data_IF_690711621307
#
_entry.id   IF_690711621307
#
_cell.length_a   1.000
_cell.length_b   1.000
_cell.length_c   1.000
_cell.angle_alpha   90.00
_cell.angle_beta   90.00
_cell.angle_gamma   90.00
#
_symmetry.space_group_name_H-M   'P 1'
#
loop_
_entity.id
_entity.type
_entity.pdbx_description
1 polymer ?
#
# COMPACT_ATOMS: atom_id res chain seq x y z
N UNK A 1 21.83 -29.47 -11.67
CA UNK A 1 21.57 -28.84 -10.27
C UNK A 1 20.70 -27.68 -10.70
N UNK A 2 21.04 -26.43 -10.99
CA UNK A 2 20.39 -25.09 -11.31
C UNK A 2 18.94 -24.78 -11.68
N UNK A 3 18.31 -25.99 -12.79
CA UNK A 3 16.93 -25.82 -12.73
C UNK A 3 16.27 -26.56 -11.74
N UNK A 4 16.61 -27.44 -10.87
CA UNK A 4 15.84 -27.99 -9.80
C UNK A 4 16.11 -27.11 -8.16
N UNK A 5 17.30 -26.21 -8.47
CA UNK A 5 16.94 -25.36 -7.63
C UNK A 5 16.34 -24.21 -7.68
N UNK A 6 16.21 -23.36 -8.81
CA UNK A 6 15.37 -22.81 -9.60
C UNK A 6 13.38 -23.23 -9.36
N UNK A 7 13.46 -24.43 -9.86
CA UNK A 7 12.44 -24.61 -9.69
C UNK A 7 11.94 -25.08 -8.14
N UNK A 8 12.44 -25.09 -6.93
CA UNK A 8 12.29 -25.31 -5.71
C UNK A 8 12.07 -23.81 -5.27
N UNK A 9 13.14 -22.90 -5.76
CA UNK A 9 12.64 -21.90 -5.39
C UNK A 9 11.68 -21.05 -5.55
N UNK A 10 11.44 -20.95 -6.81
CA UNK A 10 9.76 -20.55 -7.55
C UNK A 10 8.88 -21.29 -6.92
N UNK A 11 9.10 -22.44 -6.61
CA UNK A 11 7.43 -22.95 -6.22
C UNK A 11 7.76 -22.50 -4.59
N UNK A 12 8.49 -22.38 -3.46
CA UNK A 12 8.44 -21.79 -2.73
C UNK A 12 8.09 -20.46 -2.49
N UNK A 13 8.52 -19.76 -3.73
CA UNK A 13 7.92 -18.59 -3.62
C UNK A 13 6.61 -18.09 -4.09
N UNK A 14 5.60 -19.31 -4.75
CA UNK A 14 4.84 -19.55 -5.15
C UNK A 14 3.77 -19.88 -4.08
N UNK A 15 4.24 -20.39 -3.22
CA UNK A 15 3.49 -21.75 -2.28
C UNK A 15 3.53 -19.96 -1.01
N UNK A 16 4.23 -19.28 -0.75
CA UNK A 16 4.44 -18.10 0.06
C UNK A 16 3.00 -16.72 -0.67
N UNK A 17 3.35 -16.37 -1.65
CA UNK A 17 2.66 -15.62 -2.33
C UNK A 17 2.47 -15.34 -3.94
N UNK A 18 1.05 -16.09 -4.41
CA UNK A 18 0.59 -16.26 -5.38
C UNK A 18 1.00 -15.43 -6.71
N UNK A 19 1.32 -13.95 -6.04
CA UNK A 19 1.36 -12.54 -6.94
C UNK A 19 2.68 -12.55 -7.90
N UNK A 20 3.57 -13.90 -7.38
CA UNK A 20 5.18 -14.00 -7.78
C UNK A 20 5.17 -15.06 -8.96
N UNK A 21 4.02 -15.49 -9.48
CA UNK A 21 3.59 -16.38 -10.31
C UNK A 21 4.09 -15.63 -11.88
N UNK A 22 4.04 -14.72 -12.48
CA UNK A 22 4.80 -13.89 -13.48
C UNK A 22 6.54 -14.27 -13.24
N UNK A 23 7.04 -14.31 -12.52
CA UNK A 23 8.22 -15.14 -12.01
C UNK A 23 8.55 -16.18 -13.03
N UNK A 24 7.94 -17.06 -13.39
CA UNK A 24 8.00 -17.93 -14.45
C UNK A 24 8.10 -17.60 -15.41
N UNK A 25 7.78 -16.87 -15.97
CA UNK A 25 8.15 -16.40 -17.26
C UNK A 25 9.54 -16.16 -17.47
N UNK A 26 10.31 -15.46 -16.22
CA UNK A 26 11.79 -15.88 -16.72
C UNK A 26 12.52 -16.71 -16.73
N UNK A 27 11.66 -17.75 -15.90
CA UNK A 27 12.09 -19.20 -16.34
C UNK A 27 12.23 -19.97 -17.22
N UNK A 28 10.61 -19.61 -17.88
CA UNK A 28 10.46 -20.33 -19.55
C UNK A 28 11.29 -19.14 -20.28
N UNK A 29 11.47 -18.34 -20.15
CA UNK A 29 12.45 -17.18 -21.26
C UNK A 29 13.95 -17.73 -21.34
N UNK A 30 14.21 -18.07 -19.92
CA UNK A 30 15.81 -18.49 -19.71
C UNK A 30 15.73 -19.66 -20.57
N UNK A 31 14.94 -20.36 -20.24
CA UNK A 31 14.93 -22.04 -21.34
C UNK A 31 14.65 -22.01 -22.68
N UNK A 32 13.86 -20.95 -23.44
CA UNK A 32 14.08 -20.40 -24.55
C UNK A 32 15.43 -20.07 -25.16
N UNK A 33 15.83 -19.24 -24.57
CA UNK A 33 17.22 -18.31 -24.89
C UNK A 33 18.03 -19.57 -25.18
N UNK A 34 18.43 -20.66 -24.15
CA UNK A 34 18.93 -22.26 -23.88
C UNK A 34 18.76 -22.62 -25.51
N UNK A 35 17.57 -22.81 -25.81
CA UNK A 35 17.08 -23.41 -27.05
C UNK A 35 17.35 -23.14 -28.27
N UNK A 36 17.41 -21.69 -28.31
CA UNK A 36 17.48 -21.20 -30.09
C UNK A 36 19.13 -20.32 -29.87
N UNK A 37 19.27 -19.54 -29.16
CA UNK A 37 20.50 -18.94 -28.96
C UNK A 37 21.88 -19.90 -29.04
N UNK A 38 23.12 -19.41 -29.43
CA UNK A 38 24.11 -20.42 -29.51
C UNK A 38 25.28 -19.51 -28.20
N UNK A 39 25.95 -20.26 -27.82
CA UNK A 39 26.65 -19.89 -26.35
C UNK A 39 27.43 -18.25 -26.64
N UNK A 40 26.99 -17.57 -25.42
CA UNK A 40 27.67 -16.21 -25.04
C UNK A 40 26.51 -15.26 -25.02
N UNK A 41 27.13 -14.36 -24.55
CA UNK A 41 26.48 -13.40 -23.65
C UNK A 41 24.92 -12.63 -24.53
N UNK A 42 24.89 -12.37 -25.96
CA UNK A 42 23.52 -11.93 -26.43
C UNK A 42 23.37 -13.00 -27.49
N UNK A 43 21.91 -13.03 -27.37
CA UNK A 43 21.01 -13.46 -27.74
C UNK A 43 21.17 -13.59 -29.26
N UNK A 44 21.29 -14.88 -29.96
CA UNK A 44 21.77 -14.79 -31.37
C UNK A 44 21.10 -16.05 -31.93
N UNK A 45 20.46 -16.35 -33.11
CA UNK A 45 19.89 -17.04 -33.43
C UNK A 45 20.64 -17.91 -34.61
N UNK A 46 21.42 -17.08 -35.43
CA UNK A 46 21.77 -17.59 -36.97
C UNK A 46 23.13 -18.23 -36.10
N UNK A 47 23.30 -18.95 -36.98
CA UNK A 47 24.46 -20.02 -36.98
C UNK A 47 24.50 -20.99 -35.98
N UNK A 48 23.84 -21.50 -35.02
CA UNK A 48 23.16 -22.55 -34.62
C UNK A 48 23.07 -24.09 -35.65
N UNK A 49 24.19 -24.75 -35.35
CA UNK A 49 24.39 -26.11 -36.14
C UNK A 49 22.94 -26.62 -36.33
N UNK A 50 21.82 -27.36 -36.90
CA UNK A 50 21.00 -28.03 -36.90
C UNK A 50 20.95 -29.28 -35.60
N UNK A 51 21.81 -29.79 -35.91
CA UNK A 51 21.86 -31.21 -35.09
C UNK A 51 21.90 -30.31 -33.64
N UNK A 52 23.12 -29.50 -32.92
CA UNK A 52 22.89 -28.73 -31.99
C UNK A 52 21.46 -28.31 -31.90
N UNK A 53 21.03 -27.56 -32.19
CA UNK A 53 19.55 -26.55 -32.35
C UNK A 53 18.67 -28.33 -31.73
N UNK A 54 18.64 -29.03 -32.38
CA UNK A 54 17.87 -30.25 -31.51
C UNK A 54 17.98 -31.01 -30.77
N UNK A 55 19.74 -30.74 -30.51
CA UNK A 55 20.25 -31.17 -28.76
C UNK A 55 19.32 -30.07 -27.86
N UNK A 56 20.05 -29.06 -27.87
CA UNK A 56 19.51 -27.93 -27.25
C UNK A 56 18.68 -27.84 -27.18
N UNK A 57 17.23 -27.55 -27.87
CA UNK A 57 15.67 -27.86 -27.63
C UNK A 57 15.67 -28.78 -26.75
N UNK A 58 15.95 -30.23 -27.34
CA UNK A 58 15.17 -31.52 -26.49
C UNK A 58 15.95 -30.95 -24.56
N UNK A 59 16.97 -31.02 -24.68
CA UNK A 59 16.91 -30.86 -23.28
C UNK A 59 17.04 -29.28 -22.65
N UNK A 60 16.37 -28.22 -23.45
CA UNK A 60 15.83 -27.26 -22.52
C UNK A 60 14.22 -27.75 -22.31
N UNK A 61 13.43 -28.70 -23.07
CA UNK A 61 12.50 -29.09 -22.84
C UNK A 61 12.31 -30.26 -21.71
N UNK A 62 13.18 -31.03 -21.82
CA UNK A 62 13.28 -31.82 -20.72
C UNK A 62 13.80 -30.85 -19.07
N UNK A 63 14.89 -30.23 -19.06
CA UNK A 63 14.73 -29.28 -18.08
C UNK A 63 13.31 -28.25 -17.54
N UNK A 64 12.61 -27.86 -18.47
CA UNK A 64 11.45 -27.34 -18.24
C UNK A 64 10.04 -28.54 -17.43
N UNK A 65 10.03 -29.79 -18.03
CA UNK A 65 9.28 -30.55 -17.76
C UNK A 65 9.86 -31.36 -16.24
N UNK A 66 10.98 -30.90 -15.69
CA UNK A 66 11.83 -31.25 -14.59
C UNK A 66 11.86 -29.86 -13.49
N UNK A 67 11.58 -28.49 -14.32
CA UNK A 67 11.20 -27.71 -13.81
C UNK A 67 9.78 -27.50 -12.95
N UNK A 68 8.92 -27.86 -13.92
CA UNK A 68 7.40 -27.95 -13.57
C UNK A 68 7.16 -29.29 -12.77
N UNK A 69 7.86 -30.48 -13.22
CA UNK A 69 7.51 -31.84 -12.06
C UNK A 69 8.21 -30.84 -10.37
N UNK A 70 9.03 -30.34 -10.51
CA UNK A 70 9.78 -29.97 -8.64
C UNK A 70 9.28 -28.92 -8.60
N UNK A 71 8.44 -28.21 -9.37
CA UNK A 71 7.07 -27.12 -9.04
C UNK A 71 6.29 -27.46 -8.28
N UNK A 72 5.98 -28.64 -8.86
CA UNK A 72 4.65 -29.21 -8.30
C UNK A 72 4.70 -29.73 -6.67
N UNK A 73 5.62 -30.87 -6.73
CA UNK A 73 6.01 -31.21 -5.29
C UNK A 73 6.59 -30.16 -4.48
N UNK A 74 7.37 -29.21 -4.94
CA UNK A 74 7.54 -28.17 -3.57
C UNK A 74 6.25 -27.99 -3.38
N UNK A 75 5.59 -27.09 -4.07
CA UNK A 75 3.61 -26.68 -3.58
C UNK A 75 2.80 -27.95 -2.69
N UNK A 76 2.99 -29.26 -3.67
CA UNK A 76 2.45 -30.29 -2.70
C UNK A 76 2.64 -29.82 -1.46
N UNK A 77 4.16 -30.10 -1.06
CA UNK A 77 4.81 -30.56 0.24
C UNK A 77 4.40 -29.14 0.86
N UNK A 78 4.78 -27.93 0.63
CA UNK A 78 4.65 -26.96 1.37
C UNK A 78 3.83 -26.02 1.38
N UNK A 79 2.41 -26.26 0.35
CA UNK A 79 1.22 -25.79 0.37
C UNK A 79 0.06 -26.64 0.21
N UNK A 80 -0.08 -27.47 0.98
CA UNK A 80 -1.02 -28.79 0.63
C UNK A 80 -1.82 -28.47 0.76
N UNK A 81 -2.84 -27.60 1.16
CA UNK A 81 -4.11 -26.60 1.04
C UNK A 81 -4.33 -26.28 -0.14
N UNK A 82 -3.86 -25.77 -0.78
CA UNK A 82 -3.59 -25.48 -2.36
C UNK A 82 -4.61 -26.55 -2.68
N UNK A 83 -4.18 -27.63 -3.18
CA UNK A 83 -4.73 -28.84 -3.41
C UNK A 83 -5.73 -29.68 -2.86
N UNK A 84 -5.48 -29.79 -1.12
CA UNK A 84 -6.59 -30.48 -0.23
C UNK A 84 -8.01 -29.41 -0.43
N UNK A 85 -8.38 -28.57 -0.16
CA UNK A 85 -8.98 -27.06 -0.36
C UNK A 85 -9.16 -26.76 -1.56
N UNK A 86 -9.20 -26.58 -2.70
CA UNK A 86 -8.75 -25.90 -3.43
C UNK A 86 -9.54 -25.08 -3.80
N UNK A 87 -10.88 -25.46 -3.50
CA UNK A 87 -11.89 -24.17 -3.58
C UNK A 87 -12.12 -23.52 -2.65
N UNK A 88 -11.43 -23.35 -1.63
CA UNK A 88 -11.17 -21.75 -0.64
C UNK A 88 -10.27 -21.52 -1.23
N UNK A 89 -9.18 -21.87 -1.62
CA UNK A 89 -8.18 -21.34 -1.91
C UNK A 89 -8.11 -20.49 -3.40
N UNK A 90 -8.74 -21.18 -3.94
CA UNK A 90 -9.13 -20.33 -5.54
C UNK A 90 -10.38 -19.06 -4.94
N UNK A 91 -10.85 -19.47 -4.09
CA UNK A 91 -12.27 -18.41 -3.51
C UNK A 91 -11.36 -17.12 -3.20
N UNK A 92 -10.51 -17.42 -2.25
CA UNK A 92 -9.68 -16.43 -1.38
C UNK A 92 -8.64 -15.46 -2.86
N UNK A 93 -7.87 -16.82 -3.66
CA UNK A 93 -7.30 -15.37 -4.88
C UNK A 93 -8.42 -14.99 -5.71
N UNK A 94 -9.57 -15.34 -5.56
CA UNK A 94 -10.44 -14.61 -6.16
C UNK A 94 -10.90 -13.02 -5.89
N UNK A 95 -11.37 -13.22 -4.77
CA UNK A 95 -11.92 -12.25 -3.87
C UNK A 95 -10.54 -10.99 -3.28
N UNK A 96 -9.12 -11.80 -3.54
CA UNK A 96 -8.08 -10.64 -3.76
C UNK A 96 -7.84 -10.00 -4.83
N UNK A 97 -8.37 -10.78 -6.28
CA UNK A 97 -8.30 -10.34 -7.38
C UNK A 97 -9.19 -8.99 -7.53
N UNK A 98 -10.53 -9.03 -6.73
CA UNK A 98 -11.96 -8.33 -7.28
C UNK A 98 -11.12 -7.12 -5.91
N UNK A 99 -10.81 -7.38 -5.04
CA UNK A 99 -10.12 -6.40 -4.32
C UNK A 99 -9.61 -5.52 -4.99
N UNK A 100 -8.00 -5.91 -5.58
CA UNK A 100 -6.63 -4.80 -6.28
C UNK A 100 -7.46 -4.26 -7.68
N UNK A 101 -8.80 -4.73 -8.32
CA UNK A 101 -9.05 -4.31 -9.18
C UNK A 101 -10.45 -2.87 -8.82
N UNK A 102 -10.58 -3.23 -7.32
CA UNK A 102 -11.37 -2.52 -6.63
C UNK A 102 -12.77 -2.95 -7.59
N UNK A 103 -13.43 -4.15 -7.62
CA UNK A 103 -14.83 -4.69 -7.84
C UNK A 103 -16.07 -4.75 -6.77
N UNK A 104 -14.76 -4.91 -5.37
CA UNK A 104 -15.60 -4.82 -4.55
C UNK A 104 -15.02 -3.88 -3.33
N UNK A 105 -15.90 -3.49 -2.90
CA UNK A 105 -15.53 -1.80 -2.33
C UNK A 105 -15.02 -2.21 -1.04
N UNK A 106 -13.66 -2.25 -0.37
CA UNK A 106 -13.26 -1.67 0.84
C UNK A 106 -12.53 -0.60 1.26
N UNK A 107 -13.35 0.25 2.21
CA UNK A 107 -12.92 1.26 2.75
C UNK A 107 -11.52 2.02 2.82
N UNK A 108 -10.34 0.67 2.65
CA UNK A 108 -9.10 0.68 2.70
C UNK A 108 -8.57 0.74 1.09
N UNK A 109 -9.23 0.91 0.25
CA UNK A 109 -8.93 0.94 -1.38
C UNK A 109 -9.06 2.39 -1.32
N UNK A 110 -10.43 3.03 -1.03
CA UNK A 110 -10.85 4.04 -1.27
C UNK A 110 -9.68 5.56 -1.57
N UNK A 111 -8.91 5.50 -0.72
CA UNK A 111 -7.69 6.22 -1.18
C UNK A 111 -6.74 6.29 -2.35
N UNK A 112 -7.27 5.36 -3.49
CA UNK A 112 -6.47 4.82 -4.66
C UNK A 112 -7.51 4.80 -5.78
N UNK A 113 -8.86 6.08 -4.97
CA UNK A 113 -10.08 6.87 -6.25
C UNK A 113 -9.15 7.96 -7.04
N UNK A 114 -9.28 7.67 -8.30
CA UNK A 114 -8.26 8.82 -8.89
C UNK A 114 -7.45 9.10 -9.25
N UNK A 115 -6.10 8.18 -8.93
CA UNK A 115 -5.09 7.95 -9.12
C UNK A 115 -4.43 6.98 -10.28
N UNK A 116 -3.71 7.53 -10.76
CA UNK A 116 -3.32 7.09 -12.47
C UNK A 116 -2.57 5.90 -12.13
N UNK A 117 -3.08 5.08 -13.28
CA UNK A 117 -2.60 3.71 -12.87
C UNK A 117 -0.76 3.86 -13.35
N UNK A 118 0.12 2.94 -13.22
CA UNK A 118 1.53 2.86 -13.15
C UNK A 118 2.14 4.16 -12.98
N UNK A 119 1.75 5.72 -12.68
CA UNK A 119 2.45 7.10 -12.74
C UNK A 119 2.27 7.24 -10.54
N UNK A 120 1.34 6.74 -10.11
CA UNK A 120 1.09 6.58 -8.97
C UNK A 120 1.87 5.24 -8.34
N UNK A 121 2.31 4.30 -8.24
CA UNK A 121 3.87 3.48 -8.38
C UNK A 121 4.99 4.18 -8.49
N UNK A 122 5.19 4.56 -9.72
CA UNK A 122 6.68 5.38 -9.83
C UNK A 122 6.94 6.69 -9.19
N UNK A 123 5.75 7.69 -8.68
CA UNK A 123 6.04 8.75 -7.94
C UNK A 123 6.08 8.39 -6.41
N UNK A 124 5.18 7.25 -5.99
CA UNK A 124 5.04 6.71 -4.18
C UNK A 124 6.56 5.91 -4.10
N UNK A 125 6.82 5.52 -4.87
CA UNK A 125 8.35 4.45 -4.88
C UNK A 125 9.28 5.11 -5.07
N UNK A 126 9.60 6.07 -5.87
CA UNK A 126 10.76 6.97 -6.18
C UNK A 126 10.95 8.33 -5.48
N UNK A 127 9.63 8.51 -4.47
CA UNK A 127 9.65 9.91 -3.98
C UNK A 127 9.72 9.27 -2.44
N UNK A 128 8.81 8.29 -2.00
CA UNK A 128 8.48 8.23 -0.44
C UNK A 128 9.43 7.04 0.11
N UNK A 129 9.54 5.92 -0.89
CA UNK A 129 9.63 4.53 -1.44
C UNK A 129 11.24 4.73 -0.94
N UNK A 130 11.89 4.80 -2.02
CA UNK A 130 13.40 5.17 -2.32
C UNK A 130 14.52 6.12 -1.75
N UNK A 131 13.48 7.23 -1.22
CA UNK A 131 14.26 8.54 -1.74
C UNK A 131 14.39 9.58 -2.94
N UNK A 132 14.27 10.51 -2.93
CA UNK A 132 14.13 11.19 -4.60
C UNK A 132 15.34 11.13 -6.03
N UNK A 133 16.46 11.31 -5.25
CA UNK A 133 17.74 10.70 -5.37
C UNK A 133 17.78 8.67 -5.91
N UNK A 134 17.82 8.06 -5.02
CA UNK A 134 17.82 6.52 -5.78
C UNK A 134 16.43 6.45 -6.54
N UNK A 135 15.51 7.51 -6.43
CA UNK A 135 13.99 6.79 -7.46
C UNK A 135 14.17 7.46 -8.27
N UNK A 136 14.89 7.99 -8.36
CA UNK A 136 14.78 9.17 -10.49
C UNK A 136 15.82 8.19 -11.07
N UNK A 137 17.17 7.84 -9.94
CA UNK A 137 18.01 6.52 -10.40
C UNK A 137 17.70 5.22 -10.99
N UNK A 138 16.70 5.07 -10.04
CA UNK A 138 16.13 3.56 -10.70
C UNK A 138 14.94 3.65 -11.52
N UNK A 139 14.36 4.62 -11.75
CA UNK A 139 13.85 4.82 -12.76
C UNK A 139 14.25 4.71 -14.44
N UNK A 140 15.09 5.98 -14.60
CA UNK A 140 16.05 6.09 -15.45
C UNK A 140 16.80 4.83 -15.88
N UNK A 141 17.45 3.89 -14.50
CA UNK A 141 17.90 2.88 -15.11
C UNK A 141 17.26 1.97 -15.47
N UNK A 142 15.95 1.54 -14.96
CA UNK A 142 14.57 0.58 -15.65
C UNK A 142 14.66 1.00 -17.39
N UNK A 143 14.47 2.11 -17.48
CA UNK A 143 13.89 2.73 -18.55
C UNK A 143 15.77 2.59 -20.10
N UNK A 144 16.58 2.75 -19.19
CA UNK A 144 17.95 2.39 -19.94
C UNK A 144 18.28 0.81 -19.75
N UNK A 145 17.95 0.09 -19.24
CA UNK A 145 18.31 -1.56 -19.34
C UNK A 145 17.22 -1.98 -20.53
N UNK A 146 15.52 -1.58 -20.35
CA UNK A 146 14.40 -1.59 -21.55
C UNK A 146 15.32 -1.28 -22.46
N UNK A 147 16.21 -0.12 -22.69
CA UNK A 147 16.63 0.23 -24.59
C UNK A 147 17.39 -0.66 -24.64
N UNK A 148 18.99 -0.96 -23.75
CA UNK A 148 19.65 -1.29 -23.77
C UNK A 148 19.55 -3.11 -24.22
N UNK A 149 18.48 -3.71 -23.50
CA UNK A 149 18.12 -4.80 -23.61
C UNK A 149 17.32 -5.41 -25.22
N UNK A 150 16.70 -4.09 -25.76
CA UNK A 150 16.21 -4.38 -27.07
C UNK A 150 17.82 -4.32 -27.77
N UNK A 151 18.79 -3.36 -27.83
CA UNK A 151 19.31 -2.93 -28.37
C UNK A 151 20.80 -3.77 -28.41
N UNK A 152 21.32 -4.37 -26.94
CA UNK A 152 22.59 -5.14 -26.76
C UNK A 152 21.92 -6.47 -26.79
N UNK A 153 20.92 -6.72 -26.50
CA UNK A 153 20.18 -8.13 -26.78
C UNK A 153 21.05 -8.88 -25.44
N UNK A 154 21.46 -8.42 -24.21
CA UNK A 154 21.89 -9.41 -23.74
C UNK A 154 21.36 -10.05 -23.11
N UNK A 155 21.36 -11.75 -22.89
CA UNK A 155 20.83 -12.67 -22.24
C UNK A 155 20.64 -12.50 -20.69
N UNK A 156 21.17 -12.29 -20.29
CA UNK A 156 21.22 -11.41 -18.50
C UNK A 156 20.11 -10.40 -18.12
N UNK A 157 20.03 -9.52 -19.30
CA UNK A 157 18.81 -8.49 -19.09
C UNK A 157 17.88 -8.86 -19.42
N UNK A 158 17.70 -9.46 -20.63
CA UNK A 158 16.24 -10.17 -21.08
C UNK A 158 15.79 -10.91 -20.21
N UNK A 159 15.95 -11.91 -19.39
CA UNK A 159 15.91 -12.56 -18.49
C UNK A 159 15.07 -11.76 -17.61
N UNK A 160 15.84 -11.03 -16.79
CA UNK A 160 15.48 -9.85 -15.55
C UNK A 160 14.06 -9.51 -16.29
N UNK A 161 14.77 -8.83 -17.06
CA UNK A 161 13.53 -8.12 -18.24
C UNK A 161 12.00 -8.51 -17.93
N UNK A 162 12.08 -10.59 -18.41
CA UNK A 162 11.29 -11.08 -18.61
C UNK A 162 10.27 -11.24 -17.39
N UNK A 163 10.41 -10.74 -16.26
CA UNK A 163 10.22 -11.00 -14.75
C UNK A 163 9.52 -9.15 -14.63
N UNK A 164 10.58 -8.60 -14.38
CA UNK A 164 10.02 -7.05 -14.06
C UNK A 164 8.75 -6.54 -14.86
N UNK A 165 9.19 -6.64 -16.15
CA UNK A 165 7.89 -5.61 -16.92
C UNK A 165 6.67 -6.23 -16.88
N UNK A 166 6.56 -7.87 -17.35
CA UNK A 166 5.24 -8.19 -16.96
C UNK A 166 4.78 -7.57 -15.93
N UNK A 167 5.60 -8.16 -14.45
CA UNK A 167 5.23 -7.83 -13.01
C UNK A 167 4.76 -6.34 -12.90
N UNK A 168 5.71 -5.67 -13.55
CA UNK A 168 5.32 -4.02 -13.28
C UNK A 168 3.79 -3.71 -14.32
N UNK A 169 3.76 -4.45 -15.38
CA UNK A 169 2.46 -4.25 -15.85
C UNK A 169 1.10 -4.18 -15.38
N UNK A 170 1.38 -5.24 -14.93
CA UNK A 170 0.50 -6.34 -13.80
C UNK A 170 -0.38 -5.09 -12.67
N UNK A 171 0.80 -5.10 -12.06
CA UNK A 171 0.49 -4.58 -10.78
C UNK A 171 0.30 -3.28 -10.85
N UNK A 172 0.94 -1.88 -12.20
CA UNK A 172 1.08 -0.69 -11.73
C UNK A 172 -0.87 -0.79 -12.67
N UNK A 173 -1.14 -1.86 -13.38
CA UNK A 173 -2.28 -1.62 -14.41
C UNK A 173 -3.66 -1.73 -12.76
N UNK A 174 -3.39 -2.33 -11.81
CA UNK A 174 -4.40 -2.64 -10.53
C UNK A 174 -4.65 -1.03 -10.08
N UNK A 175 -6.18 -1.33 -9.60
CA UNK A 175 -7.00 0.15 -9.23
C UNK A 175 -6.02 0.29 -7.48
N UNK A 176 -6.17 -0.67 -6.84
CA UNK A 176 -5.08 -0.79 -6.00
C UNK A 176 -3.76 -1.05 -5.28
N UNK A 177 -2.85 0.02 -4.41
CA UNK A 177 -1.70 0.91 -5.05
C UNK A 177 -0.98 0.60 -4.15
N UNK A 178 -0.60 -0.85 -2.86
CA UNK A 178 -0.21 -0.96 -1.41
C UNK A 178 1.02 -0.45 -2.40
N UNK A 179 2.38 -0.07 -1.43
CA UNK A 179 3.54 -0.09 -1.75
C UNK A 179 3.97 -1.55 -1.65
N UNK A 180 3.65 -2.39 -0.71
CA UNK A 180 4.55 -3.70 -0.71
C UNK A 180 4.08 -4.28 -1.92
N UNK A 181 3.22 -4.03 -2.91
CA UNK A 181 3.24 -4.74 -4.14
C UNK A 181 4.28 -4.54 -5.21
N UNK A 182 5.15 -3.63 -5.00
CA UNK A 182 6.22 -3.10 -5.61
C UNK A 182 7.77 -3.87 -5.07
N UNK A 183 7.45 -4.10 -3.67
CA UNK A 183 8.80 -4.93 -3.34
C UNK A 183 9.45 -6.20 -4.10
N UNK A 184 8.80 -6.91 -4.49
CA UNK A 184 9.38 -8.22 -5.33
C UNK A 184 10.36 -7.61 -6.65
N UNK A 185 9.73 -6.27 -6.87
CA UNK A 185 10.86 -5.55 -7.77
C UNK A 185 11.62 -4.48 -8.02
N UNK A 186 11.50 -3.93 -6.35
CA UNK A 186 12.58 -2.99 -5.99
C UNK A 186 14.12 -3.12 -5.81
N UNK A 187 14.69 -4.84 -5.56
CA UNK A 187 15.55 -4.80 -5.84
C UNK A 187 16.44 -4.98 -7.19
N UNK A 188 15.47 -5.31 -8.27
CA UNK A 188 15.95 -5.42 -9.60
C UNK A 188 16.27 -4.11 -10.06
N UNK A 189 14.99 -3.10 -9.67
CA UNK A 189 14.73 -1.49 -9.93
C UNK A 189 15.90 -0.96 -9.62
N UNK A 190 16.68 -0.86 -8.49
CA UNK A 190 18.11 -0.55 -7.73
C UNK A 190 19.16 -0.97 -8.43
N UNK A 191 19.10 -2.19 -8.75
CA UNK A 191 20.03 -2.85 -9.86
C UNK A 191 20.27 -2.36 -11.15
N UNK A 192 19.25 -2.12 -11.70
CA UNK A 192 19.02 -1.39 -12.96
C UNK A 192 19.64 0.34 -12.66
N UNK A 193 19.33 0.96 -11.59
CA UNK A 193 19.63 2.44 -10.87
C UNK A 193 21.27 2.10 -10.67
N UNK A 194 21.85 1.11 -10.46
CA UNK A 194 23.48 1.01 -10.23
C UNK A 194 23.70 0.75 -11.39
N UNK A 195 23.43 0.41 -12.17
CA UNK A 195 24.02 -0.23 -13.84
C UNK A 195 24.11 1.18 -14.31
N UNK A 196 22.88 2.10 -14.11
CA UNK A 196 23.19 3.25 -14.63
C UNK A 196 23.65 4.40 -14.36
N UNK A 197 24.32 4.61 -13.10
CA UNK A 197 24.97 5.10 -12.57
C UNK A 197 26.62 4.88 -13.01
N UNK A 198 26.73 3.76 -13.28
CA UNK A 198 28.03 2.66 -13.53
C UNK A 198 28.30 3.42 -15.23
N UNK A 199 27.00 3.15 -16.00
CA UNK A 199 27.07 4.01 -17.06
C UNK A 199 27.40 5.60 -17.29
N UNK A 200 26.73 6.44 -16.15
CA UNK A 200 27.14 7.82 -16.25
C UNK A 200 28.52 7.76 -15.78
N UNK A 201 29.24 6.93 -14.87
CA UNK A 201 30.64 7.09 -14.74
C UNK A 201 31.35 6.31 -15.53
N UNK A 202 31.14 5.65 -16.89
CA UNK A 202 31.98 5.05 -17.44
C UNK A 202 32.01 6.40 -19.01
N UNK A 203 31.14 7.11 -18.99
CA UNK A 203 30.83 8.23 -19.88
C UNK A 203 31.75 9.38 -19.45
N UNK A 204 31.66 9.63 -17.99
CA UNK A 204 32.38 10.81 -17.69
C UNK A 204 34.00 10.52 -17.56
N UNK A 205 33.95 9.17 -17.32
CA UNK A 205 35.59 9.06 -17.44
C UNK A 205 35.93 8.79 -19.10
N UNK A 206 35.05 8.48 -19.85
CA UNK A 206 35.39 8.80 -20.97
C UNK A 206 35.82 10.29 -22.03
N UNK A 207 34.73 10.78 -21.30
CA UNK A 207 35.30 12.81 -21.28
C UNK A 207 36.00 13.30 -20.71
N UNK A 208 36.22 12.65 -19.64
CA UNK A 208 37.52 13.24 -18.49
C UNK A 208 38.13 12.27 -17.52
N UNK A 209 39.23 11.90 -18.31
CA UNK A 209 39.67 10.96 -17.66
C UNK A 209 40.59 11.17 -16.76
N UNK A 210 41.23 12.50 -16.75
CA UNK A 210 41.75 12.76 -15.88
C UNK A 210 41.08 13.24 -14.66
N UNK A 211 39.74 13.88 -14.74
CA UNK A 211 39.45 14.08 -13.55
C UNK A 211 38.39 13.15 -12.54
N UNK A 212 38.92 11.68 -11.50
CA UNK A 212 38.48 11.11 -10.69
C UNK A 212 37.38 11.27 -10.72
N UNK A 213 37.64 12.20 -9.30
CA UNK A 213 36.08 12.79 -8.80
C UNK A 213 35.27 13.15 -9.32
N UNK A 214 35.29 13.70 -10.97
CA UNK A 214 34.25 13.54 -11.22
C UNK A 214 33.41 12.83 -11.87
N UNK A 215 33.72 11.37 -12.14
CA UNK A 215 33.61 9.97 -12.63
C UNK A 215 32.76 9.70 -11.21
N UNK A 216 33.18 9.71 -10.04
CA UNK A 216 32.71 9.25 -8.67
C UNK A 216 31.76 10.12 -8.31
N UNK A 217 31.59 11.15 -8.86
CA UNK A 217 30.41 12.03 -8.80
C UNK A 217 28.96 11.86 -8.17
N UNK A 218 28.57 11.16 -9.32
CA UNK A 218 27.15 10.99 -9.24
C UNK A 218 26.61 9.77 -8.37
N UNK A 219 27.56 9.06 -8.39
CA UNK A 219 27.44 7.68 -7.61
C UNK A 219 27.73 8.38 -5.88
N UNK A 220 28.36 8.87 -5.85
CA UNK A 220 28.40 9.64 -4.05
C UNK A 220 27.85 10.80 -4.01
N UNK A 221 26.86 11.34 -5.21
CA UNK A 221 25.58 12.58 -4.83
C UNK A 221 24.57 11.21 -4.62
N UNK A 222 24.59 10.49 -5.25
CA UNK A 222 22.77 9.03 -4.97
C UNK A 222 23.25 8.52 -3.52
N UNK A 223 24.36 8.09 -3.62
CA UNK A 223 25.17 7.16 -2.19
C UNK A 223 24.50 8.38 -0.97
N UNK A 224 25.27 9.56 -1.19
CA UNK A 224 24.62 10.65 0.19
C UNK A 224 23.46 11.40 0.39
N UNK A 225 22.87 11.13 -0.54
CA UNK A 225 21.55 11.97 -0.64
C UNK A 225 20.19 10.21 -0.01
N UNK A 226 20.57 9.32 -0.50
CA UNK A 226 20.55 7.61 -0.17
C UNK A 226 20.40 7.53 1.32
N UNK A 227 21.66 7.85 2.07
CA UNK A 227 21.98 7.66 3.63
C UNK A 227 21.45 8.55 4.21
N UNK A 228 21.56 10.19 3.67
CA UNK A 228 20.62 11.12 4.06
C UNK A 228 19.50 10.84 4.66
N UNK A 229 18.65 10.66 3.25
CA UNK A 229 17.29 10.22 2.92
C UNK A 229 16.78 9.17 4.76
N UNK A 230 17.48 8.03 4.05
CA UNK A 230 17.51 6.92 4.95
C UNK A 230 17.35 7.15 6.43
N UNK A 231 18.43 8.21 7.10
CA UNK A 231 18.64 8.45 8.65
C UNK A 231 17.59 9.44 8.73
N UNK A 232 17.20 10.48 8.04
CA UNK A 232 16.04 11.12 8.28
C UNK A 232 14.71 10.83 8.41
N UNK A 233 14.88 9.60 7.72
CA UNK A 233 13.25 8.54 7.72
C UNK A 233 13.54 7.95 9.01
N UNK A 234 14.61 6.84 9.61
CA UNK A 234 15.08 6.76 10.71
C UNK A 234 14.46 7.80 12.35
N UNK A 235 14.93 9.13 12.02
CA UNK A 235 14.91 10.03 13.09
C UNK A 235 13.31 10.30 13.65
N UNK A 236 12.26 9.86 12.60
CA UNK A 236 10.66 9.53 12.97
C UNK A 236 10.54 8.55 14.19
N UNK A 237 11.65 7.42 14.06
CA UNK A 237 11.42 6.62 15.55
C UNK A 237 12.03 7.00 16.80
N UNK A 238 12.72 8.26 16.82
CA UNK A 238 13.55 8.95 17.91
C UNK A 238 12.71 9.06 19.08
N UNK A 239 11.56 9.53 19.15
CA UNK A 239 10.99 9.77 19.84
C UNK A 239 9.42 8.95 20.27
N UNK A 240 8.52 10.00 21.18
CA UNK A 240 7.33 9.62 21.03
C UNK A 240 6.60 9.56 19.87
N UNK A 241 5.79 8.50 19.66
CA UNK A 241 4.59 8.18 18.82
C UNK A 241 3.66 8.75 19.03
N UNK A 242 2.70 10.12 17.95
CA UNK A 242 1.94 11.15 17.97
C UNK A 242 0.45 11.11 18.85
N UNK A 243 0.38 9.65 18.78
CA UNK A 243 -0.98 9.22 19.25
C UNK A 243 -0.97 9.24 21.05
N UNK A 244 0.30 8.83 21.56
CA UNK A 244 0.98 8.84 22.59
C UNK A 244 1.11 10.45 23.44
N UNK A 245 1.27 11.53 22.38
CA UNK A 245 1.45 13.03 22.41
C UNK A 245 -0.44 13.62 22.39
N UNK A 246 -1.02 12.80 21.79
CA UNK A 246 -2.38 13.05 21.79
C UNK A 246 -2.88 12.77 23.64
N UNK A 247 -2.43 11.49 23.56
CA UNK A 247 -2.79 11.02 24.61
C UNK A 247 -2.36 11.88 26.23
N UNK A 248 -1.13 12.17 26.14
CA UNK A 248 -0.76 12.99 27.37
C UNK A 248 -1.27 14.48 27.00
N UNK A 249 -1.49 15.39 25.64
CA UNK A 249 -2.23 15.70 26.06
C UNK A 249 -3.31 16.50 26.87
N UNK A 250 -4.35 15.45 26.11
CA UNK A 250 -5.81 15.10 26.97
C UNK A 250 -5.84 14.74 28.27
N UNK A 251 -4.56 14.59 29.01
CA UNK A 251 -4.67 14.34 30.45
C UNK A 251 -3.87 15.07 31.06
N UNK A 252 -3.49 16.40 30.36
CA UNK A 252 -2.97 17.30 30.94
C UNK A 252 -3.66 18.68 31.29
N UNK A 253 -5.00 18.24 29.57
CA UNK A 253 -5.23 19.98 29.89
C UNK A 253 -7.40 19.27 29.50
N UNK A 254 -7.60 18.36 29.59
CA UNK A 254 -8.88 18.06 29.65
C UNK A 254 -9.40 17.57 31.42
N UNK A 255 -10.35 18.38 31.59
CA UNK A 255 -11.28 17.67 32.68
C UNK A 255 -11.48 16.20 33.01
N UNK A 256 -11.91 16.01 33.96
CA UNK A 256 -12.08 14.43 34.40
C UNK A 256 -13.69 14.36 34.04
N UNK A 257 -14.06 13.39 33.50
CA UNK A 257 -15.50 13.29 32.63
C UNK A 257 -15.39 13.75 31.44
N UNK A 258 -14.22 14.25 31.12
CA UNK A 258 -15.04 15.05 29.25
C UNK A 258 -15.13 13.83 28.26
N UNK A 259 -15.75 14.14 27.47
CA UNK A 259 -16.45 13.42 26.51
C UNK A 259 -15.18 13.58 25.18
N UNK A 260 -14.79 12.37 24.91
CA UNK A 260 -13.70 12.61 23.89
C UNK A 260 -14.04 11.53 22.47
N UNK A 261 -14.72 12.16 21.76
CA UNK A 261 -15.27 11.77 20.62
C UNK A 261 -13.87 11.29 19.34
N UNK A 262 -13.75 10.43 18.36
CA UNK A 262 -12.58 10.12 17.59
C UNK A 262 -13.23 9.09 16.41
N UNK A 263 -12.56 9.24 15.22
CA UNK A 263 -13.06 8.35 14.19
C UNK A 263 -12.86 6.91 14.46
N UNK A 264 -13.91 6.42 13.18
CA UNK A 264 -13.82 4.85 13.06
C UNK A 264 -12.60 4.79 12.10
N UNK A 265 -11.90 3.33 12.32
CA UNK A 265 -11.01 2.79 11.59
C UNK A 265 -9.35 3.20 12.08
N UNK A 266 -9.42 3.77 12.98
CA UNK A 266 -8.50 3.96 14.03
C UNK A 266 -7.98 2.90 14.96
N UNK A 267 -6.85 3.00 15.69
CA UNK A 267 -6.04 1.98 16.39
C UNK A 267 -6.82 3.01 17.99
N UNK A 268 -7.08 3.81 18.18
CA UNK A 268 -7.54 4.79 19.13
C UNK A 268 -6.46 5.00 20.48
N UNK A 269 -6.77 6.27 21.31
CA UNK A 269 -6.17 7.17 21.87
C UNK A 269 -5.58 5.62 23.12
N UNK A 270 -4.34 5.34 23.36
CA UNK A 270 -3.88 4.98 24.93
C UNK A 270 -4.38 5.47 25.94
N UNK A 271 -4.07 4.29 26.97
CA UNK A 271 -3.57 5.45 28.56
C UNK A 271 -4.39 6.42 28.89
N UNK A 272 -5.37 6.91 28.17
CA UNK A 272 -6.34 7.51 28.84
C UNK A 272 -7.22 7.37 29.78
N UNK A 273 -6.91 8.00 31.55
CA UNK A 273 -7.83 7.85 32.54
C UNK A 273 -8.39 8.47 32.58
N UNK A 274 -10.00 8.53 33.41
CA UNK A 274 -10.93 9.42 33.51
C UNK A 274 -11.79 10.46 32.59
N UNK A 275 -11.25 9.92 31.17
CA UNK A 275 -12.21 10.51 29.81
C UNK A 275 -12.95 9.12 29.73
N UNK A 276 -13.95 9.98 28.93
CA UNK A 276 -15.24 8.99 28.75
C UNK A 276 -15.16 8.76 27.06
N UNK A 277 -14.52 7.87 26.46
CA UNK A 277 -14.44 7.92 25.26
C UNK A 277 -15.88 7.57 24.85
N UNK A 278 -16.22 8.62 23.62
CA UNK A 278 -17.94 7.99 23.34
C UNK A 278 -17.98 6.97 22.14
N UNK A 279 -18.76 6.50 21.26
CA UNK A 279 -18.55 6.21 20.38
C UNK A 279 -17.79 6.69 18.94
N UNK A 280 -17.41 6.14 18.22
CA UNK A 280 -16.86 6.47 17.31
C UNK A 280 -17.45 7.14 16.20
N UNK A 281 -16.96 8.16 15.76
CA UNK A 281 -17.17 9.04 14.00
C UNK A 281 -17.48 7.72 12.87
N UNK A 282 -18.17 7.13 12.68
CA UNK A 282 -18.55 6.13 11.39
C UNK A 282 -18.50 6.88 10.21
N UNK A 283 -17.39 7.44 10.11
CA UNK A 283 -17.29 8.53 8.94
C UNK A 283 -17.38 8.00 7.35
N UNK A 284 -16.74 6.62 6.99
CA UNK A 284 -16.54 6.05 6.10
C UNK A 284 -17.42 5.32 5.65
N UNK A 285 -18.80 5.12 6.39
CA UNK A 285 -20.07 4.47 6.66
C UNK A 285 -20.73 5.01 5.27
N UNK A 286 -21.93 4.72 4.33
CA UNK A 286 -22.36 5.18 3.32
C UNK A 286 -23.38 6.07 4.25
N UNK A 287 -23.68 7.63 3.11
CA UNK A 287 -24.33 8.08 3.51
C UNK A 287 -25.57 8.21 4.00
N UNK A 288 -26.17 8.40 4.87
CA UNK A 288 -27.81 8.49 5.46
C UNK A 288 -28.17 9.44 6.67
N UNK A 289 -29.59 9.44 6.36
CA UNK A 289 -30.10 10.20 7.92
C UNK A 289 -29.60 9.76 9.05
N UNK A 290 -29.56 8.35 9.26
CA UNK A 290 -29.08 7.96 10.52
C UNK A 290 -27.78 7.87 10.95
N UNK A 291 -26.37 8.23 9.79
CA UNK A 291 -25.19 8.72 10.07
C UNK A 291 -25.36 9.66 10.78
N UNK A 292 -25.73 10.49 10.07
CA UNK A 292 -25.79 11.92 10.04
C UNK A 292 -26.14 12.66 11.71
N UNK A 293 -27.56 11.98 11.99
CA UNK A 293 -28.57 12.09 13.31
C UNK A 293 -27.32 11.73 14.79
N UNK A 294 -26.99 10.73 13.96
CA UNK A 294 -26.02 9.84 15.23
C UNK A 294 -24.48 11.10 15.30
N UNK A 295 -23.73 11.19 14.38
CA UNK A 295 -22.50 12.24 13.85
C UNK A 295 -22.95 13.50 14.68
N UNK A 296 -24.51 13.94 14.65
CA UNK A 296 -24.53 15.59 15.06
C UNK A 296 -24.66 15.06 16.48
N UNK A 297 -25.34 14.21 16.71
CA UNK A 297 -25.40 13.69 18.62
C UNK A 297 -24.08 13.45 19.04
N UNK A 298 -23.25 12.76 18.50
CA UNK A 298 -21.73 12.89 18.94
C UNK A 298 -21.06 14.23 19.17
N UNK A 299 -21.07 15.20 18.14
CA UNK A 299 -20.54 15.99 18.01
C UNK A 299 -21.08 17.49 19.54
N UNK A 300 -22.36 17.33 19.63
CA UNK A 300 -23.15 18.16 20.23
C UNK A 300 -22.68 17.42 21.74
N UNK A 301 -22.38 16.25 21.80
CA UNK A 301 -22.04 15.69 23.35
C UNK A 301 -20.90 15.55 23.82
N UNK A 302 -19.59 16.07 22.44
CA UNK A 302 -18.46 15.84 23.07
C UNK A 302 -17.74 17.46 23.32
N UNK A 303 -16.96 16.64 24.60
CA UNK A 303 -16.04 18.14 24.74
C UNK A 303 -14.86 18.49 23.69
N UNK A 304 -14.22 17.16 22.95
CA UNK A 304 -13.31 17.26 22.15
C UNK A 304 -13.55 16.26 21.03
N UNK A 305 -12.98 16.49 19.82
CA UNK A 305 -12.72 15.81 18.54
C UNK A 305 -11.70 15.31 18.11
N UNK A 306 -11.29 14.23 18.09
CA UNK A 306 -9.51 14.26 17.83
C UNK A 306 -9.51 13.09 16.66
N UNK A 307 -8.63 13.59 15.46
CA UNK A 307 -8.27 12.92 14.38
C UNK A 307 -6.77 12.47 14.55
N UNK A 308 -6.70 11.04 14.62
CA UNK A 308 -5.67 10.14 14.39
C UNK A 308 -4.31 10.47 13.81
N UNK A 309 -4.98 10.23 12.13
CA UNK A 309 -4.44 10.25 11.08
C UNK A 309 -5.13 11.10 9.96
N UNK A 310 -3.97 11.08 8.70
CA UNK A 310 -5.09 11.40 7.81
C UNK A 310 -5.55 10.58 6.93
N UNK A 311 -5.69 9.56 7.22
CA UNK A 311 -6.80 8.33 6.50
C UNK A 311 -7.63 8.97 5.83
N UNK A 312 -9.11 9.75 6.53
CA UNK A 312 -10.45 9.91 6.13
C UNK A 312 -10.19 11.21 5.65
N UNK A 313 -9.72 12.08 6.56
CA UNK A 313 -9.31 13.61 6.18
C UNK A 313 -9.07 13.97 5.05
N UNK A 314 -8.21 12.91 4.50
CA UNK A 314 -7.15 13.20 3.37
C UNK A 314 -7.84 12.02 1.97
N UNK A 315 -8.91 11.33 1.84
CA UNK A 315 -9.64 10.73 1.41
C UNK A 315 -10.78 10.88 1.08
N UNK A 316 -11.60 10.94 2.24
CA UNK A 316 -13.31 11.26 2.18
C UNK A 316 -13.45 12.54 1.08
N UNK A 317 -12.78 13.56 1.31
CA UNK A 317 -13.55 15.11 0.20
C UNK A 317 -13.12 14.66 -0.91
N UNK A 318 -12.07 13.76 -1.48
CA UNK A 318 -11.97 13.55 -2.98
C UNK A 318 -13.19 12.65 -3.80
N UNK A 319 -13.79 11.99 -2.38
CA UNK A 319 -14.78 11.64 -3.09
C UNK A 319 -16.41 12.45 -3.20
N UNK A 320 -16.23 13.10 -3.48
CA UNK A 320 -17.66 14.19 -3.11
C UNK A 320 -18.97 13.80 -3.75
N UNK A 321 -18.72 12.79 -4.61
CA UNK A 321 -19.84 12.00 -5.66
C UNK A 321 -20.76 10.74 -4.34
N UNK A 322 -19.78 10.04 -3.14
CA UNK A 322 -20.36 9.50 -2.66
C UNK A 322 -19.76 9.76 -0.85
N UNK A 323 -19.49 11.27 -0.89
CA UNK A 323 -19.63 11.54 0.58
C UNK A 323 -19.94 12.70 0.61
N UNK A 324 -20.98 13.89 -0.03
CA UNK A 324 -21.51 14.74 -0.46
C UNK A 324 -21.10 15.96 0.90
N UNK A 325 -22.02 15.18 1.93
CA UNK A 325 -22.45 16.00 3.69
C UNK A 325 -20.87 15.50 4.27
N UNK A 326 -20.11 14.74 4.24
CA UNK A 326 -18.67 14.40 5.30
C UNK A 326 -18.11 14.72 4.77
N UNK A 327 -17.87 15.12 3.35
CA UNK A 327 -16.79 16.33 3.29
C UNK A 327 -16.94 17.74 3.13
N UNK A 328 -18.35 18.20 3.28
CA UNK A 328 -18.57 19.62 4.17
C UNK A 328 -18.17 19.47 5.52
N UNK A 329 -18.41 18.39 6.40
CA UNK A 329 -18.04 17.76 7.66
C UNK A 329 -16.74 18.64 7.79
N UNK A 330 -15.75 17.69 7.10
CA UNK A 330 -14.33 17.96 7.35
C UNK A 330 -14.10 19.56 7.16
N UNK A 331 -14.45 20.22 5.69
CA UNK A 331 -14.10 21.56 5.83
C UNK A 331 -14.47 22.69 6.61
N UNK A 332 -15.78 22.35 7.34
CA UNK A 332 -16.23 22.94 8.60
C UNK A 332 -15.35 22.87 9.93
N UNK A 333 -15.64 21.44 9.93
CA UNK A 333 -14.13 21.01 11.04
C UNK A 333 -12.64 21.99 11.13
N UNK A 334 -12.34 22.17 9.86
CA UNK A 334 -10.88 22.12 9.78
C UNK A 334 -11.04 23.79 9.63
N UNK A 335 -12.31 24.61 8.99
CA UNK A 335 -12.08 25.97 8.83
C UNK A 335 -12.94 26.20 10.54
N UNK A 336 -13.02 25.91 11.87
CA UNK A 336 -13.90 26.06 12.85
C UNK A 336 -15.31 26.80 12.58
N UNK A 337 -15.84 26.01 11.93
CA UNK A 337 -17.22 26.78 11.60
C UNK A 337 -18.10 25.46 12.34
N UNK A 338 -17.66 24.58 12.50
CA UNK A 338 -18.64 23.60 13.56
C UNK A 338 -18.89 24.00 14.97
N UNK A 339 -18.12 25.37 15.44
CA UNK A 339 -17.82 25.36 16.54
C UNK A 339 -16.76 24.77 17.63
N UNK A 340 -15.46 23.91 16.60
CA UNK A 340 -14.61 22.82 17.20
C UNK A 340 -13.33 24.29 16.68
N UNK A 341 -12.51 24.65 17.68
CA UNK A 341 -11.64 24.96 17.33
C UNK A 341 -10.31 23.86 17.39
N UNK A 342 -9.10 24.40 16.47
CA UNK A 342 -8.32 22.86 16.86
C UNK A 342 -7.40 23.72 17.83
N UNK A 343 -7.21 22.57 19.17
CA UNK A 343 -6.31 23.09 20.60
C UNK A 343 -4.61 22.21 20.13
N UNK A 344 -5.18 21.28 19.80
CA UNK A 344 -3.55 20.59 19.56
C UNK A 344 -3.36 20.02 18.29
N UNK A 345 -2.28 19.72 17.73
CA UNK A 345 -1.60 18.80 17.02
C UNK A 345 -0.17 18.25 17.42
N UNK A 346 -0.21 16.78 16.51
CA UNK A 346 1.12 16.27 16.71
C UNK A 346 0.91 15.70 15.59
N UNK A 347 2.37 15.24 15.08
CA UNK A 347 3.16 15.15 14.35
C UNK A 347 4.22 13.99 14.36
N UNK A 348 5.20 13.94 13.34
CA UNK A 348 6.64 13.64 13.51
C UNK A 348 7.19 13.71 11.45
N UNK A 349 7.96 14.40 11.33
CA UNK A 349 8.03 14.32 10.36
C UNK A 349 9.67 13.30 9.67
N UNK A 350 9.79 13.30 8.53
CA UNK A 350 11.19 12.57 7.87
C UNK A 350 11.84 14.19 8.17
N UNK A 351 12.92 14.19 8.80
CA UNK A 351 14.21 14.88 8.82
C UNK A 351 15.43 14.85 9.34
N UNK A 352 16.03 15.39 9.53
CA UNK A 352 17.57 15.69 9.79
C UNK A 352 18.94 16.52 8.91
N UNK A 353 19.48 16.53 10.06
CA UNK A 353 21.35 17.19 9.54
C UNK A 353 20.56 18.77 8.79
N UNK A 354 19.75 18.97 9.12
CA UNK A 354 18.85 20.58 8.62
C UNK A 354 18.07 20.45 7.61
N UNK A 355 17.49 19.20 7.20
CA UNK A 355 16.71 19.01 6.14
C UNK A 355 15.67 18.13 5.81
N UNK A 356 14.49 18.91 5.95
CA UNK A 356 13.11 18.08 6.42
C UNK A 356 12.27 17.58 4.99
N UNK A 357 11.73 16.68 5.21
CA UNK A 357 10.96 16.24 4.08
C UNK A 357 9.40 16.56 4.06
N UNK A 358 8.81 17.00 3.73
CA UNK A 358 7.49 17.39 4.11
C UNK A 358 6.29 16.56 3.23
N UNK A 359 5.67 15.47 4.12
CA UNK A 359 4.78 15.04 3.76
C UNK A 359 3.16 15.78 3.80
N UNK A 360 3.15 16.00 2.59
CA UNK A 360 1.50 17.68 3.09
C UNK A 360 0.63 16.46 3.31
N UNK A 361 -0.55 16.46 3.98
CA UNK A 361 -1.54 15.62 4.00
C UNK A 361 -2.65 16.40 3.29
N UNK A 362 -3.17 17.45 3.69
CA UNK A 362 -3.61 18.42 2.64
C UNK A 362 -3.51 18.57 1.35
N UNK A 363 -2.58 18.07 0.68
CA UNK A 363 -2.02 18.22 -1.05
C UNK A 363 -2.96 17.73 -2.14
N UNK A 364 -3.72 17.07 -1.86
CA UNK A 364 -5.30 16.26 -2.28
C UNK A 364 -6.57 16.44 -1.96
N UNK A 365 -6.83 18.06 -1.08
CA UNK A 365 -8.07 18.61 -0.62
C UNK A 365 -8.08 19.60 -1.04
N UNK A 366 -9.71 20.25 -1.44
CA UNK A 366 -9.38 21.66 -1.48
C UNK A 366 -9.39 22.76 -0.12
N UNK A 367 -9.88 21.99 0.84
CA UNK A 367 -9.49 22.94 1.93
C UNK A 367 -8.42 23.01 2.56
N UNK A 368 -7.76 24.17 3.21
CA UNK A 368 -6.38 23.96 4.23
C UNK A 368 -6.43 23.54 5.49
N UNK A 369 -5.38 23.49 6.30
CA UNK A 369 -5.07 23.31 7.07
C UNK A 369 -5.75 23.85 8.14
N UNK A 370 -6.10 23.60 9.62
CA UNK A 370 -6.81 24.72 10.81
C UNK A 370 -5.74 26.18 10.75
N UNK A 371 -6.03 26.82 11.21
CA UNK A 371 -5.60 28.33 11.29
C UNK A 371 -4.34 28.33 12.33
N UNK A 372 -4.56 27.17 13.47
CA UNK A 372 -3.28 27.20 14.61
C UNK A 372 -2.08 26.42 13.62
N UNK A 373 -2.62 25.73 12.74
CA UNK A 373 -1.58 24.42 12.67
C UNK A 373 -0.26 25.42 11.99
N UNK A 374 0.77 24.47 12.53
CA UNK A 374 2.13 25.05 11.62
C UNK A 374 2.62 23.60 11.38
N UNK A 375 2.85 23.62 10.06
CA UNK A 375 4.12 22.40 9.70
C UNK A 375 5.12 22.09 11.14
N UNK A 376 5.14 20.81 11.10
CA UNK A 376 6.76 20.56 12.23
C UNK A 376 7.12 20.30 11.39
N UNK A 377 8.64 21.73 11.47
CA UNK A 377 9.82 21.94 10.74
C UNK A 377 10.80 22.53 11.67
N UNK A 378 12.09 21.39 12.25
CA UNK A 378 13.28 21.64 12.50
C UNK A 378 14.34 21.94 11.89
N UNK A 379 14.41 21.88 10.44
CA UNK A 379 15.08 21.97 9.34
C UNK A 379 15.34 23.54 9.43
N UNK A 380 16.64 23.69 8.64
CA UNK A 380 16.59 24.87 7.32
C UNK A 380 16.16 24.85 6.35
N UNK A 381 16.02 23.95 5.84
CA UNK A 381 15.37 23.35 4.29
C UNK A 381 14.36 22.92 4.63
N UNK A 382 12.77 22.87 4.23
CA UNK A 382 11.54 22.38 4.45
C UNK A 382 11.03 22.00 2.71
N UNK A 383 11.97 20.79 2.10
CA UNK A 383 11.61 20.26 0.91
C UNK A 383 10.23 19.56 1.11
N UNK A 384 9.47 19.72 0.80
CA UNK A 384 7.69 19.54 0.44
C UNK A 384 7.55 18.69 -1.18
N UNK A 385 7.43 17.44 -1.39
CA UNK A 385 7.26 16.74 -2.49
C UNK A 385 5.54 16.49 -2.31
N UNK A 386 4.50 17.00 -2.17
CA UNK A 386 3.04 16.88 -1.78
C UNK A 386 2.69 15.79 -1.13
N UNK A 387 1.80 14.98 -1.52
CA UNK A 387 1.71 13.37 -0.47
C UNK A 387 1.97 12.43 -0.72
N UNK A 388 2.24 11.58 0.24
CA UNK A 388 2.86 10.43 0.51
C UNK A 388 1.84 9.87 0.74
N UNK A 389 1.75 8.11 0.10
CA UNK A 389 0.92 7.17 0.74
C UNK A 389 0.49 6.52 2.04
N UNK A 390 -1.07 6.19 2.30
CA UNK A 390 -1.33 6.22 3.89
C UNK A 390 -0.29 5.79 4.04
N UNK A 391 0.29 4.53 3.67
CA UNK A 391 1.25 3.69 4.04
C UNK A 391 2.50 4.01 4.56
N UNK A 392 2.90 5.44 4.27
CA UNK A 392 3.98 6.11 4.70
C UNK A 392 3.74 6.83 6.53
N UNK A 393 2.35 7.27 6.35
CA UNK A 393 2.48 7.81 7.35
C UNK A 393 1.30 7.23 8.44
N UNK A 394 0.64 6.86 8.28
CA UNK A 394 -0.58 6.58 9.06
C UNK A 394 -0.19 5.80 10.45
N UNK A 395 0.81 5.30 10.35
CA UNK A 395 1.11 3.89 11.24
C UNK A 395 2.36 4.25 12.26
N UNK A 396 2.98 5.54 11.49
CA UNK A 396 4.03 5.43 11.80
C UNK A 396 4.46 6.72 12.37
N UNK A 397 3.79 7.69 12.31
CA UNK A 397 4.00 9.22 11.92
C UNK A 397 2.99 9.73 11.58
N UNK A 398 1.71 9.41 12.14
CA UNK A 398 0.60 10.25 11.36
C UNK A 398 0.51 11.85 11.91
N UNK A 399 -0.09 12.35 11.37
CA UNK A 399 -0.47 13.73 11.32
C UNK A 399 -1.94 13.91 12.36
N UNK A 400 -1.96 14.08 13.89
CA UNK A 400 -3.13 14.05 14.84
C UNK A 400 -3.61 15.29 14.69
N UNK A 401 -4.76 15.79 15.09
CA UNK A 401 -5.64 16.86 15.46
C UNK A 401 -6.45 16.74 16.22
N UNK A 402 -6.71 17.20 17.94
CA UNK A 402 -7.17 17.85 18.68
C UNK A 402 -7.79 19.24 18.42
N UNK A 403 -9.42 18.66 18.12
CA UNK A 403 -10.43 19.98 18.28
C UNK A 403 -11.09 20.28 19.75
N UNK A 404 -11.15 21.24 20.33
CA UNK A 404 -11.87 21.50 21.27
C UNK A 404 -13.59 21.75 21.09
N UNK A 405 -14.27 21.72 21.47
CA UNK A 405 -15.46 22.10 21.21
C UNK A 405 -16.06 23.14 22.11
N UNK A 406 -15.46 24.65 21.25
CA UNK A 406 -15.80 26.15 22.19
C UNK A 406 -17.16 26.44 21.99
N UNK A 407 -18.09 26.57 20.50
CA UNK A 407 -18.88 26.61 19.99
C UNK A 407 -20.29 26.31 20.97
N UNK A 408 -20.67 25.13 21.21
CA UNK A 408 -20.98 24.08 21.75
C UNK A 408 -22.73 24.13 21.23
N UNK A 409 -22.52 23.70 19.51
CA UNK A 409 -23.51 23.83 18.71
C UNK A 409 -24.26 22.74 18.96
N UNK A 410 -25.85 23.54 19.31
CA UNK A 410 -26.93 22.10 19.22
C UNK A 410 -26.65 20.55 18.09
N UNK A 411 -27.51 19.50 18.34
CA UNK A 411 -27.59 18.93 17.11
C UNK A 411 -28.42 19.69 15.93
N UNK A 412 -29.31 20.21 15.75
CA UNK A 412 -29.78 21.06 14.99
C UNK A 412 -28.99 22.07 13.84
N UNK A 413 -28.27 23.23 14.92
CA UNK A 413 -27.27 23.77 14.59
C UNK A 413 -25.65 22.78 13.71
N UNK A 414 -25.65 21.91 13.89
CA UNK A 414 -24.57 20.98 13.16
C UNK A 414 -25.47 20.77 12.15
N UNK A 415 -26.50 19.89 12.35
CA UNK A 415 -27.37 19.44 11.33
C UNK A 415 -27.44 20.36 9.95
N UNK A 416 -27.56 21.85 10.37
CA UNK A 416 -27.91 22.41 9.35
C UNK A 416 -26.72 22.79 8.64
N UNK A 417 -25.62 22.92 9.42
CA UNK A 417 -23.84 23.36 8.78
C UNK A 417 -23.33 22.72 8.22
N UNK A 418 -23.35 21.27 8.36
CA UNK A 418 -23.16 20.28 7.40
C UNK A 418 -24.09 19.96 6.33
N UNK A 419 -25.08 20.49 5.89
CA UNK A 419 -25.98 20.25 4.92
C UNK A 419 -26.92 18.71 5.14
N UNK A 420 -27.01 18.42 6.48
CA UNK A 420 -27.39 17.17 6.52
C UNK A 420 -28.89 17.22 6.48
N UNK A 421 -29.12 18.43 7.27
CA UNK A 421 -30.63 18.56 7.31
C UNK A 421 -31.63 18.25 6.39
N UNK A 422 -31.36 18.91 5.20
CA UNK A 422 -32.02 18.56 3.56
C UNK A 422 -31.93 16.98 2.84
N UNK A 423 -30.91 15.79 3.64
CA UNK A 423 -31.00 14.80 3.25
C UNK A 423 -32.28 13.48 3.88
N UNK A 424 -32.91 14.30 4.72
CA UNK A 424 -34.14 13.75 5.25
C UNK A 424 -35.39 13.45 3.91
N UNK A 425 -35.55 14.00 2.85
CA UNK A 425 -36.23 13.55 1.84
C UNK A 425 -35.75 13.63 0.93
N UNK A 426 -34.56 13.00 0.35
CA UNK A 426 -33.35 13.01 -1.15
C UNK A 426 -33.31 11.15 -0.78
N UNK A 427 -33.13 10.64 -2.17
CA UNK A 427 -32.90 9.13 -2.14
C UNK A 427 -31.09 9.40 -2.40
N UNK A 428 -30.54 9.40 -1.72
CA UNK A 428 -29.22 9.63 -1.61
C UNK A 428 -28.64 7.74 -2.82
N UNK A 429 -28.36 8.23 -3.71
CA UNK A 429 -27.67 7.42 -4.88
C UNK A 429 -27.01 6.45 -3.22
N UNK A 430 -27.14 5.12 -3.86
CA UNK A 430 -26.52 3.97 -3.76
C UNK A 430 -25.56 3.55 -4.55
N UNK A 431 -24.30 3.72 -3.80
CA UNK A 431 -23.07 3.46 -4.57
C UNK A 431 -23.30 2.46 -5.21
N UNK A 432 -22.93 2.24 -6.68
CA UNK A 432 -22.76 1.21 -7.26
C UNK A 432 -22.28 -0.37 -7.07
N UNK A 433 -21.33 -0.14 -6.17
CA UNK A 433 -20.61 -0.84 -5.68
C UNK A 433 -20.86 -1.06 -4.13
N UNK A 434 -21.34 -2.26 -3.94
CA UNK A 434 -21.91 -2.04 -2.54
C UNK A 434 -21.22 -3.51 -1.76
N UNK A 435 -22.05 -3.62 -0.13
CA UNK A 435 -20.87 -4.63 0.42
C UNK A 435 -22.01 -5.71 0.46
N UNK A 436 -22.73 -5.95 -0.48
CA UNK A 436 -23.96 -6.66 -0.74
C UNK A 436 -23.22 -7.58 -2.09
N UNK A 437 -22.93 -8.71 -1.63
CA UNK A 437 -22.95 -9.90 -2.92
C UNK A 437 -23.92 -9.53 -3.75
N UNK A 438 -23.72 -9.41 -5.36
CA UNK A 438 -24.39 -9.99 -6.01
C UNK A 438 -25.44 -10.74 -5.92
N UNK A 439 -25.88 -11.06 -6.54
CA UNK A 439 -26.81 -12.70 -6.62
C UNK A 439 -26.19 -13.17 -7.35
N UNK A 440 -25.60 -13.15 -7.91
CA UNK A 440 -24.98 -14.24 -8.44
C UNK A 440 -23.74 -14.83 -7.34
N UNK A 441 -22.69 -13.64 -6.77
CA UNK A 441 -21.64 -14.35 -6.04
C UNK A 441 -22.99 -14.41 -4.55
N UNK A 442 -23.76 -14.41 -4.40
CA UNK A 442 -24.36 -14.85 -2.98
C UNK A 442 -24.27 -16.04 -2.82
N UNK A 443 -25.35 -16.52 -4.35
CA UNK A 443 -25.39 -18.03 -4.77
C UNK A 443 -23.93 -18.80 -5.18
N UNK A 444 -23.25 -18.12 -5.46
CA UNK A 444 -21.45 -19.08 -5.25
C UNK A 444 -21.21 -18.89 -4.05
N UNK A 445 -21.25 -18.01 -2.96
CA UNK A 445 -21.16 -18.30 -1.67
C UNK A 445 -21.91 -19.03 -0.80
N UNK A 446 -23.34 -19.21 -1.01
CA UNK A 446 -24.29 -20.12 -0.73
C UNK A 446 -23.77 -21.66 -1.21
N UNK A 447 -23.45 -21.66 -2.38
CA UNK A 447 -22.91 -22.84 -2.99
C UNK A 447 -21.92 -23.55 -2.27
N UNK A 448 -21.33 -22.33 -1.74
CA UNK A 448 -19.79 -23.31 -1.24
C UNK A 448 -19.77 -24.10 -0.12
N UNK A 449 -21.16 -24.27 0.81
CA UNK A 449 -21.45 -25.15 1.41
C UNK A 449 -21.85 -24.60 3.19
N UNK A 450 -22.05 -25.23 4.05
CA UNK A 450 -21.73 -24.96 5.22
C UNK A 450 -20.52 -24.97 6.17
N UNK A 451 -20.31 -24.55 7.44
CA UNK A 451 -19.36 -24.81 7.83
C UNK A 451 -19.17 -26.41 8.28
N UNK A 452 -20.73 -27.23 8.56
CA UNK A 452 -20.17 -28.80 8.60
C UNK A 452 -19.81 -29.75 7.25
N UNK A 453 -19.75 -28.81 6.36
CA UNK A 453 -19.89 -29.24 5.10
C UNK A 453 -18.39 -29.15 4.40
N UNK A 454 -17.39 -28.12 5.10
CA UNK A 454 -16.22 -27.74 4.92
C UNK A 454 -15.13 -28.43 5.84
N UNK A 455 -15.70 -28.88 7.21
CA UNK A 455 -14.59 -29.41 7.83
C UNK A 455 -14.78 -30.48 8.27
N UNK A 456 -13.59 -31.47 8.71
CA UNK A 456 -13.65 -32.84 9.15
C UNK A 456 -14.40 -33.21 10.68
N UNK A 457 -15.05 -31.94 10.67
CA UNK A 457 -16.13 -32.25 11.91
C UNK A 457 -17.41 -32.52 11.45
N UNK A 458 -17.95 -32.96 9.94
CA UNK A 458 -19.15 -32.82 9.28
C UNK A 458 -20.16 -33.96 10.21
N UNK A 459 -19.74 -34.81 11.77
CA UNK A 459 -20.18 -35.66 12.51
C UNK A 459 -20.58 -35.34 13.71
N UNK A 460 -20.20 -33.74 13.81
CA UNK A 460 -20.50 -33.09 15.42
C UNK A 460 -21.62 -31.92 14.94
N UNK A 461 -22.51 -31.56 15.82
CA UNK A 461 -23.30 -30.65 15.39
C UNK A 461 -22.82 -29.78 15.57
N UNK A 462 -22.94 -28.54 14.75
CA UNK A 462 -22.93 -27.35 14.19
C UNK A 462 -22.44 -26.29 15.39
N UNK A 463 -23.45 -26.72 16.53
CA UNK A 463 -23.26 -25.77 17.66
C UNK A 463 -22.24 -25.82 18.63
N UNK A 464 -21.33 -27.70 18.45
CA UNK A 464 -20.35 -27.99 19.37
C UNK A 464 -18.96 -27.34 18.70
N UNK A 465 -18.92 -27.45 17.45
CA UNK A 465 -17.78 -27.17 16.70
C UNK A 465 -16.90 -26.04 16.81
N UNK A 466 -17.59 -24.56 16.97
CA UNK A 466 -16.61 -23.58 17.58
C UNK A 466 -16.06 -23.63 19.43
N UNK A 467 -16.79 -24.63 20.05
CA UNK A 467 -16.09 -25.02 21.36
C UNK A 467 -15.15 -25.73 20.76
N UNK A 468 -15.11 -26.59 20.07
CA UNK A 468 -13.83 -27.45 19.68
C UNK A 468 -12.75 -27.10 19.37
N UNK A 469 -13.08 -26.17 18.06
CA UNK A 469 -11.80 -25.11 17.96
C UNK A 469 -11.55 -24.18 18.72
N UNK A 470 -12.02 -23.46 19.80
CA UNK A 470 -11.67 -22.92 20.78
C UNK A 470 -10.95 -23.77 21.43
N UNK A 471 -11.22 -24.79 22.01
CA UNK A 471 -10.26 -25.87 22.89
C UNK A 471 -9.03 -26.30 21.98
N UNK A 472 -9.14 -26.84 20.77
CA UNK A 472 -8.17 -26.80 19.99
C UNK A 472 -6.86 -25.36 19.71
N UNK A 473 -7.55 -24.19 19.65
CA UNK A 473 -6.96 -23.15 19.45
C UNK A 473 -6.28 -22.71 20.61
N UNK A 474 -6.80 -23.47 21.52
CA UNK A 474 -6.28 -22.96 23.11
C UNK A 474 -5.49 -24.33 24.01
N UNK A 475 -5.34 -24.74 23.09
CA UNK A 475 -4.24 -26.08 23.64
C UNK A 475 -2.73 -26.05 22.22
N UNK A 476 -2.67 -25.10 21.40
CA UNK A 476 -1.87 -24.95 20.06
C UNK A 476 -1.48 -23.11 20.70
N UNK A 477 -1.88 -22.86 21.94
CA UNK A 477 -1.56 -21.38 21.92
C UNK A 477 -0.76 -21.44 23.45
#
# INVERSE_FOLDING_TARGET
SDTVLAAVMFGMAVATKFSVLPLGLALVFAHLIFATSRKGDRYESSGVAPGEATSQRRIAYQNLLITAAVFFVVLIVVQPYMFIDFKTYIDNISTQGQMVRREVDFPFTRQYEDTPRYFYQIVQLGTWGLGPALGITVWLGLIGSVIAGVLAQRKVDLVILAWVIPYLLITGWFDVKFMRYMMPITPFLILYGARFLWWIFEVIKSLQPSKRWLQALPIALVLLFTVHYSLSFMSVYSGPHPVNEVSNWLRSNADSGSQVVQEHWEEGIPGVVGLRMHERAELYNDENSKKFDKLTTLLSESDYFVLLSNRLYATIPRLPERYPVTSIFYEKLFSGELGYEMAYSSGRHIGGLGVDYYEDPFARVDFGPPEQFRPPSEGLFNIGFGWADESFSVYEHPQTFIFTNEGRFTRQQLSEEIGSADLKGSPLQKSRTGLLLSEGDALSQQSGGTWSSITFSSWLPDWITPVVWYVAAQLFA
#
